data_IF_004894000615
#
_entry.id   IF_004894000615
#
_cell.length_a   1.000
_cell.length_b   1.000
_cell.length_c   1.000
_cell.angle_alpha   90.00
_cell.angle_beta   90.00
_cell.angle_gamma   90.00
#
_symmetry.space_group_name_H-M   'P 1'
#
loop_
_entity.id
_entity.type
_entity.pdbx_description
1 polymer ?
#
# COMPACT_ATOMS: atom_id res chain seq x y z
N UNK A 1 -25.46 -17.73 -12.45
CA UNK A 1 -24.12 -16.82 -13.49
C UNK A 1 -23.05 -16.93 -12.92
N UNK A 2 -21.59 -17.51 -12.66
CA UNK A 2 -20.86 -17.87 -12.30
C UNK A 2 -19.94 -16.29 -12.58
N UNK A 3 -19.75 -15.17 -11.77
CA UNK A 3 -18.74 -14.41 -12.27
C UNK A 3 -17.58 -15.08 -12.00
N UNK A 4 -16.76 -15.39 -12.80
CA UNK A 4 -15.54 -15.88 -13.21
C UNK A 4 -14.40 -15.15 -12.13
N UNK A 5 -13.30 -15.47 -11.19
CA UNK A 5 -12.77 -15.23 -10.57
C UNK A 5 -12.28 -13.47 -10.61
N UNK A 6 -12.29 -12.38 -10.69
CA UNK A 6 -12.07 -11.05 -11.48
C UNK A 6 -10.89 -11.12 -10.95
N UNK A 7 -10.03 -11.51 -11.76
CA UNK A 7 -8.64 -10.46 -11.65
C UNK A 7 -8.48 -9.48 -11.60
N UNK A 8 -8.46 -8.62 -10.33
CA UNK A 8 -8.64 -6.98 -9.96
C UNK A 8 -7.82 -6.15 -10.56
N UNK A 9 -8.34 -6.01 -11.88
CA UNK A 9 -7.38 -4.52 -12.71
C UNK A 9 -7.45 -3.34 -11.74
N UNK A 10 -5.72 -2.91 -12.11
CA UNK A 10 -5.65 -1.93 -11.48
C UNK A 10 -6.25 -0.40 -12.26
N UNK A 11 -7.37 -0.99 -13.35
CA UNK A 11 -7.56 0.33 -13.80
C UNK A 11 -8.90 -0.24 -14.53
N UNK A 12 -10.02 0.52 -14.07
CA UNK A 12 -11.16 0.25 -14.70
C UNK A 12 -11.97 1.40 -15.62
N UNK A 13 -12.49 0.76 -16.99
CA UNK A 13 -12.75 1.91 -18.02
C UNK A 13 -14.72 2.17 -16.89
N UNK A 14 -14.78 3.51 -17.93
CA UNK A 14 -15.56 4.43 -17.53
C UNK A 14 -16.64 4.81 -18.62
N UNK A 15 -17.40 5.95 -18.33
CA UNK A 15 -17.56 6.44 -19.73
C UNK A 15 -17.74 7.52 -18.43
N UNK A 16 -17.58 9.03 -19.02
CA UNK A 16 -17.49 10.38 -18.26
C UNK A 16 -18.06 11.20 -19.23
N UNK A 17 -19.12 12.06 -18.33
CA UNK A 17 -19.44 13.13 -19.17
C UNK A 17 -18.60 14.49 -18.99
N UNK A 18 -17.69 15.02 -20.01
CA UNK A 18 -16.58 16.10 -20.31
C UNK A 18 -17.53 17.05 -19.99
N UNK A 19 -17.54 18.17 -19.11
CA UNK A 19 -17.56 19.72 -19.62
C UNK A 19 -16.86 20.63 -19.90
N UNK A 20 -16.80 21.08 -20.79
CA UNK A 20 -16.62 22.32 -21.00
C UNK A 20 -17.07 23.29 -21.79
N UNK A 21 -16.42 24.70 -21.97
CA UNK A 21 -17.37 26.33 -22.74
C UNK A 21 -18.05 25.30 -23.58
N UNK A 22 -17.56 24.83 -24.69
CA UNK A 22 -18.27 24.71 -25.70
C UNK A 22 -19.90 23.44 -25.65
N UNK A 23 -19.87 22.95 -24.33
CA UNK A 23 -21.21 22.16 -23.84
C UNK A 23 -20.30 21.37 -23.50
N UNK A 24 -21.12 19.78 -23.05
CA UNK A 24 -21.22 18.60 -22.31
C UNK A 24 -21.20 17.72 -23.56
N UNK A 25 -20.14 16.67 -23.50
CA UNK A 25 -19.88 15.28 -24.06
C UNK A 25 -19.27 13.73 -23.17
N UNK A 26 -20.64 13.28 -23.42
CA UNK A 26 -20.65 11.70 -23.25
C UNK A 26 -19.26 11.21 -23.88
N UNK A 27 -17.65 10.45 -23.02
CA UNK A 27 -16.43 10.19 -23.28
C UNK A 27 -15.93 8.69 -22.79
N UNK A 28 -15.27 7.41 -23.33
CA UNK A 28 -14.50 6.47 -22.52
C UNK A 28 -13.67 7.54 -21.47
N UNK A 29 -13.32 6.89 -20.33
CA UNK A 29 -12.25 6.84 -19.79
C UNK A 29 -11.62 5.46 -19.14
N UNK A 30 -10.50 5.95 -18.26
CA UNK A 30 -9.83 4.90 -17.86
C UNK A 30 -9.15 5.62 -16.22
N UNK A 31 -10.10 4.86 -15.28
CA UNK A 31 -10.22 5.10 -13.83
C UNK A 31 -9.00 4.35 -13.16
N UNK A 32 -8.26 4.77 -12.03
CA UNK A 32 -7.89 4.01 -10.98
C UNK A 32 -8.90 3.19 -10.38
N UNK A 33 -8.53 2.24 -10.20
CA UNK A 33 -9.15 1.03 -9.08
C UNK A 33 -8.56 1.71 -8.13
N UNK A 34 -9.71 1.69 -6.98
CA UNK A 34 -9.50 2.03 -5.36
C UNK A 34 -10.25 0.90 -4.33
N UNK A 35 -9.59 -0.09 -3.49
CA UNK A 35 -10.63 -1.02 -2.81
C UNK A 35 -9.95 -1.21 -1.42
N UNK A 36 -10.91 -1.07 -0.74
CA UNK A 36 -9.79 -1.76 0.78
C UNK A 36 -9.22 -2.72 0.65
N UNK A 37 -8.44 -2.41 1.52
CA UNK A 37 -7.44 -3.84 1.96
C UNK A 37 -7.27 -4.03 3.61
N UNK A 38 -7.47 -4.96 4.28
CA UNK A 38 -6.64 -5.46 5.53
C UNK A 38 -5.87 -6.06 5.65
N UNK A 39 -4.75 -5.56 6.34
CA UNK A 39 -3.39 -6.29 6.60
C UNK A 39 -4.13 -6.68 8.42
N UNK A 40 -3.38 -7.52 8.59
CA UNK A 40 -3.40 -8.84 9.49
C UNK A 40 -2.05 -9.10 9.94
N UNK A 41 -1.41 -9.33 11.13
CA UNK A 41 -0.47 -9.79 11.85
C UNK A 41 -0.68 -11.06 12.56
N UNK A 42 0.06 -12.11 12.10
CA UNK A 42 -0.37 -13.30 12.81
C UNK A 42 1.30 -13.46 13.40
N UNK A 43 1.42 -13.36 14.84
CA UNK A 43 2.59 -13.94 15.91
C UNK A 43 2.61 -15.17 16.49
N UNK A 44 3.76 -16.20 16.59
CA UNK A 44 4.11 -17.03 17.01
C UNK A 44 3.10 -17.61 18.29
N UNK A 45 2.32 -18.24 18.56
CA UNK A 45 1.36 -18.70 19.68
C UNK A 45 -0.04 -17.44 19.89
N UNK A 46 -0.11 -16.70 19.04
CA UNK A 46 -1.34 -16.11 18.94
C UNK A 46 -2.29 -15.90 17.40
N UNK A 47 -3.59 -15.90 18.07
CA UNK A 47 -4.62 -15.69 16.65
C UNK A 47 -4.08 -13.44 15.67
N UNK A 48 -4.22 -14.53 14.37
CA UNK A 48 -3.96 -13.58 13.78
C UNK A 48 -4.72 -11.99 13.90
N UNK A 49 -4.50 -11.29 14.13
CA UNK A 49 -5.16 -10.09 14.78
C UNK A 49 -4.80 -8.47 13.31
N UNK A 50 -6.03 -7.79 13.04
CA UNK A 50 -6.25 -7.03 12.38
C UNK A 50 -5.33 -5.86 13.12
N UNK A 51 -4.41 -5.44 12.03
CA UNK A 51 -2.98 -4.12 11.87
C UNK A 51 -3.84 -2.93 11.03
N UNK A 52 -4.25 -2.45 9.96
CA UNK A 52 -4.75 -1.88 9.98
C UNK A 52 -6.08 -2.13 8.56
N UNK A 53 -6.96 -0.93 7.92
CA UNK A 53 -8.08 -1.25 6.31
C UNK A 53 -7.03 -0.27 6.22
N UNK A 54 -6.90 0.01 4.77
CA UNK A 54 -6.32 0.98 3.90
C UNK A 54 -7.07 0.85 2.52
N UNK A 55 -6.72 1.90 2.03
CA UNK A 55 -7.50 2.00 0.60
C UNK A 55 -5.98 1.85 -0.58
N UNK A 56 -6.18 1.22 -1.32
CA UNK A 56 -4.87 0.56 -2.50
C UNK A 56 -5.51 0.61 -3.76
N UNK A 57 -4.78 1.13 -4.54
CA UNK A 57 -4.91 -0.18 -6.15
C UNK A 57 -4.10 -1.52 -6.14
N UNK A 58 -4.65 -2.63 -6.06
CA UNK A 58 -4.64 -3.88 -6.05
C UNK A 58 -3.82 -4.00 -7.17
N UNK A 59 -2.59 -4.68 -6.86
CA UNK A 59 -1.02 -4.95 -7.69
C UNK A 59 -0.05 -5.61 -6.52
N UNK A 60 0.39 -4.72 -5.78
CA UNK A 60 1.36 -4.98 -4.82
C UNK A 60 1.33 -5.07 -3.41
N UNK A 61 -0.07 -5.69 -3.33
CA UNK A 61 -0.49 -5.94 -1.97
C UNK A 61 0.80 -6.61 -0.80
N UNK A 62 1.37 -7.50 -1.70
CA UNK A 62 2.10 -7.96 -0.30
C UNK A 62 3.48 -7.07 0.36
N UNK A 63 4.07 -6.15 -0.73
CA UNK A 63 4.96 -5.01 -0.53
C UNK A 63 4.39 -4.36 0.21
N UNK A 64 3.00 -4.20 0.96
CA UNK A 64 2.68 -2.57 0.52
C UNK A 64 2.11 -3.18 1.98
N UNK A 65 1.89 -4.64 2.60
CA UNK A 65 1.36 -4.78 4.10
C UNK A 65 2.83 -5.38 4.67
N UNK A 66 4.27 -5.48 3.75
CA UNK A 66 5.83 -5.61 4.71
C UNK A 66 6.02 -4.31 5.02
N UNK A 67 5.84 -3.51 4.09
CA UNK A 67 6.11 -2.15 4.16
C UNK A 67 5.18 -1.40 5.17
N UNK A 68 4.12 -1.65 5.40
CA UNK A 68 3.24 -0.70 6.34
C UNK A 68 3.67 -1.60 7.85
N UNK A 69 3.98 -2.85 7.87
CA UNK A 69 4.63 -3.58 9.43
C UNK A 69 5.89 -2.80 9.76
N UNK A 70 6.89 -2.78 8.37
CA UNK A 70 7.38 -2.12 9.03
C UNK A 70 7.93 -0.74 9.52
N UNK A 71 7.32 0.10 8.46
CA UNK A 71 6.71 1.78 9.41
C UNK A 71 6.00 1.68 10.31
N UNK A 72 5.18 0.75 10.76
CA UNK A 72 4.75 0.95 11.88
C UNK A 72 5.52 0.24 12.86
N UNK A 73 6.85 -0.36 13.05
CA UNK A 73 7.37 -0.50 13.32
C UNK A 73 7.20 -2.35 14.78
N UNK A 74 6.22 -2.93 13.68
CA UNK A 74 5.85 -4.34 13.76
C UNK A 74 6.91 -5.50 13.79
N UNK A 75 7.63 -4.97 12.77
CA UNK A 75 9.10 -5.49 12.19
C UNK A 75 10.03 -4.48 12.45
N UNK A 76 11.50 -5.26 12.47
CA UNK A 76 12.76 -4.18 12.68
C UNK A 76 13.25 -4.62 10.77
N UNK A 77 12.55 -5.41 10.30
CA UNK A 77 13.09 -6.06 8.97
C UNK A 77 13.06 -7.30 8.32
N UNK A 78 13.22 -7.61 7.60
CA UNK A 78 12.65 -8.65 6.55
C UNK A 78 12.84 -10.09 6.83
N UNK A 79 13.72 -10.00 8.10
CA UNK A 79 13.85 -11.19 8.79
C UNK A 79 12.92 -11.52 10.00
N UNK A 80 12.24 -10.67 10.40
CA UNK A 80 11.33 -10.72 11.28
C UNK A 80 9.86 -11.54 10.95
N UNK A 81 9.49 -11.46 9.11
CA UNK A 81 8.94 -12.06 8.26
C UNK A 81 8.82 -13.38 7.87
N UNK A 82 8.20 -14.31 7.99
CA UNK A 82 8.09 -15.74 7.76
C UNK A 82 7.39 -15.67 6.64
N UNK A 83 5.84 -15.54 6.45
CA UNK A 83 5.40 -15.28 5.23
C UNK A 83 4.22 -14.13 5.33
N UNK A 84 3.86 -13.91 4.06
CA UNK A 84 2.49 -12.85 3.48
C UNK A 84 1.99 -13.56 2.77
N UNK A 85 0.68 -13.35 2.84
CA UNK A 85 -0.43 -14.56 1.82
C UNK A 85 -1.75 -14.18 2.28
N UNK A 86 -2.44 -14.38 1.03
CA UNK A 86 -4.02 -13.66 1.87
C UNK A 86 -5.14 -14.67 2.45
N UNK A 87 -5.45 -14.53 3.12
CA UNK A 87 -6.44 -15.32 4.07
C UNK A 87 -7.06 -16.08 3.21
N UNK A 88 -7.22 -17.25 3.41
CA UNK A 88 -7.79 -18.30 2.91
C UNK A 88 -9.35 -18.63 3.70
N UNK A 89 -9.47 -17.70 4.62
CA UNK A 89 -10.18 -18.18 5.72
C UNK A 89 -12.01 -18.39 5.77
N UNK A 90 -12.40 -19.09 5.34
CA UNK A 90 -13.88 -19.42 5.29
C UNK A 90 -14.10 -20.25 4.10
N UNK A 91 -15.46 -21.18 3.79
CA UNK A 91 -16.42 -21.67 2.92
C UNK A 91 -17.14 -21.19 2.13
N UNK A 92 -16.14 -19.21 1.81
CA UNK A 92 -16.54 -18.50 0.48
C UNK A 92 -15.20 -18.02 0.14
N UNK A 93 -15.94 -17.47 -0.89
CA UNK A 93 -14.98 -17.33 -2.67
C UNK A 93 -13.83 -15.69 -1.46
N UNK A 94 -12.58 -16.27 -2.11
CA UNK A 94 -11.29 -15.76 -1.83
C UNK A 94 -11.40 -14.20 -1.85
N UNK A 95 -11.15 -13.62 -0.83
CA UNK A 95 -11.77 -12.07 -0.43
C UNK A 95 -9.98 -11.41 -0.53
N UNK A 96 -9.10 -11.32 -2.30
CA UNK A 96 -7.78 -10.82 -2.52
C UNK A 96 -8.02 -9.42 -1.55
N UNK A 97 -8.57 -9.07 -0.68
CA UNK A 97 -8.69 -7.81 0.36
C UNK A 97 -7.81 -8.11 1.42
N UNK A 98 -7.59 -9.36 2.25
CA UNK A 98 -6.91 -9.52 3.28
C UNK A 98 -5.64 -10.25 3.11
N UNK A 99 -4.43 -9.25 3.65
CA UNK A 99 -3.28 -9.95 3.48
C UNK A 99 -3.09 -10.40 5.29
N UNK A 100 -2.46 -11.74 5.45
CA UNK A 100 -1.83 -11.57 7.01
C UNK A 100 -0.21 -11.56 6.57
N UNK A 101 0.24 -10.84 7.55
CA UNK A 101 1.67 -10.82 7.67
C UNK A 101 1.89 -12.13 8.72
N UNK A 102 2.38 -13.03 8.38
CA UNK A 102 3.07 -14.14 9.37
C UNK A 102 4.54 -14.09 10.26
N UNK A 103 4.62 -13.58 11.07
CA UNK A 103 5.89 -13.45 11.57
C UNK A 103 6.65 -14.64 12.35
N UNK A 104 8.10 -14.04 12.11
CA UNK A 104 9.23 -15.36 12.97
C UNK A 104 9.31 -15.14 14.30
N UNK A 105 8.95 -14.17 15.02
CA UNK A 105 9.01 -13.61 16.18
C UNK A 105 7.88 -13.02 17.01
N UNK A 106 7.43 -12.88 18.36
CA UNK A 106 6.95 -12.36 19.07
C UNK A 106 7.20 -10.76 18.42
N UNK A 107 5.71 -10.17 18.05
CA UNK A 107 5.97 -8.53 18.00
C UNK A 107 6.50 -7.62 18.90
N UNK A 108 7.27 -6.51 18.98
CA UNK A 108 8.25 -5.74 19.85
C UNK A 108 6.90 -4.50 20.27
N UNK A 109 6.15 -4.68 19.71
CA UNK A 109 4.84 -3.90 19.80
C UNK A 109 3.54 -4.47 19.05
N UNK A 110 2.68 -4.51 20.13
CA UNK A 110 1.41 -5.00 20.07
C UNK A 110 0.78 -3.56 19.86
N UNK A 111 0.12 -3.35 18.36
CA UNK A 111 -0.92 -2.40 18.25
C UNK A 111 -1.80 -2.52 18.98
N UNK A 112 -2.69 -1.38 19.42
CA UNK A 112 -3.35 -1.59 20.29
C UNK A 112 -4.79 -1.91 19.29
N UNK A 113 -5.44 -3.13 19.76
CA UNK A 113 -6.63 -3.20 18.57
C UNK A 113 -7.90 -2.03 18.42
N UNK A 114 -7.52 -1.31 17.67
CA UNK A 114 -8.73 -0.58 17.03
C UNK A 114 -8.12 -0.48 15.37
N UNK A 115 -8.49 -0.32 13.74
CA UNK A 115 -8.58 -0.48 13.26
C UNK A 115 -7.88 0.75 12.65
N UNK A 116 -6.86 0.87 12.66
CA UNK A 116 -6.43 2.89 11.62
C UNK A 116 -6.64 2.44 10.35
N UNK A 117 -7.75 3.78 10.53
CA UNK A 117 -8.55 4.31 9.77
C UNK A 117 -7.30 5.05 8.67
N UNK A 118 -6.84 4.54 7.87
CA UNK A 118 -6.18 5.78 7.28
C UNK A 118 -6.86 6.65 6.15
N UNK A 119 -7.29 7.66 6.39
CA UNK A 119 -7.82 8.88 6.04
C UNK A 119 -6.06 9.11 4.98
N UNK A 120 -6.13 9.42 4.03
CA UNK A 120 -5.27 9.92 3.96
C UNK A 120 -4.02 11.21 4.01
N UNK A 121 -3.13 10.63 4.69
CA UNK A 121 -3.02 11.71 5.55
C UNK A 121 -1.20 11.27 6.22
N UNK A 122 -0.30 11.69 6.36
CA UNK A 122 1.23 12.07 6.43
C UNK A 122 2.00 10.99 7.89
N UNK A 123 1.15 10.35 7.87
CA UNK A 123 1.31 9.12 8.90
C UNK A 123 1.21 10.10 10.37
N UNK A 124 1.11 11.33 10.90
CA UNK A 124 1.09 11.71 11.50
C UNK A 124 -1.08 11.74 12.57
N UNK A 125 -1.74 11.86 11.89
CA UNK A 125 -2.78 11.67 12.30
C UNK A 125 -3.96 10.26 12.55
N UNK A 126 -2.96 9.35 12.39
CA UNK A 126 -2.84 7.98 12.75
C UNK A 126 -1.90 7.65 13.74
N UNK A 127 -1.31 8.49 14.47
CA UNK A 127 -1.09 8.07 15.62
C UNK A 127 -2.18 8.69 16.98
N UNK A 128 -1.76 7.88 18.07
CA UNK A 128 -2.94 8.03 18.72
C UNK A 128 -2.84 9.20 20.07
N UNK A 129 -1.63 9.36 20.05
CA UNK A 129 -0.78 10.32 20.86
C UNK A 129 0.49 11.21 20.58
N UNK A 130 0.73 12.13 20.83
CA UNK A 130 2.18 13.35 20.19
C UNK A 130 2.91 12.30 20.87
N UNK A 131 3.09 11.31 21.59
CA UNK A 131 4.18 10.41 21.90
C UNK A 131 4.81 9.13 21.02
N UNK A 132 3.29 8.65 20.41
CA UNK A 132 3.30 7.70 19.09
C UNK A 132 3.92 8.24 17.79
N UNK A 133 4.51 9.69 17.94
CA UNK A 133 4.85 10.44 17.00
C UNK A 133 6.20 9.74 16.61
N UNK A 134 7.44 9.75 17.94
CA UNK A 134 8.16 9.74 18.37
C UNK A 134 8.46 8.11 18.06
N UNK A 135 8.84 8.53 17.13
CA UNK A 135 8.83 7.10 15.97
C UNK A 135 10.55 6.51 16.17
N UNK A 136 11.01 5.88 16.62
CA UNK A 136 12.46 5.86 17.26
C UNK A 136 13.67 5.42 15.96
N UNK A 137 13.89 6.36 15.02
CA UNK A 137 15.05 6.78 14.05
C UNK A 137 15.95 6.63 14.57
N UNK A 138 16.89 5.87 13.75
CA UNK A 138 18.30 5.45 14.16
C UNK A 138 19.05 6.75 13.62
N UNK A 139 19.72 7.21 13.56
CA UNK A 139 20.45 8.23 12.90
C UNK A 139 20.90 7.71 11.34
N UNK A 140 20.86 8.46 9.96
CA UNK A 140 20.95 7.62 9.18
C UNK A 140 22.38 7.92 8.96
N UNK A 141 23.02 6.70 8.93
CA UNK A 141 24.64 6.89 8.26
C UNK A 141 25.05 7.58 7.23
N UNK A 142 25.98 7.96 7.12
CA UNK A 142 26.81 9.04 5.98
C UNK A 142 26.11 8.10 4.46
N UNK A 143 25.84 9.08 3.59
CA UNK A 143 25.40 8.32 2.54
C UNK A 143 26.21 8.50 1.74
N UNK A 144 25.77 7.70 0.38
CA UNK A 144 26.75 8.32 -0.76
C UNK A 144 26.73 9.71 -1.93
N UNK A 145 27.27 10.18 -1.96
CA UNK A 145 27.28 11.22 -3.18
C UNK A 145 26.52 11.49 -4.02
N UNK A 146 25.56 11.85 -4.08
CA UNK A 146 24.79 11.92 -5.72
C UNK A 146 24.92 12.92 -6.10
N UNK A 147 25.38 12.86 -7.61
CA UNK A 147 25.42 13.46 -8.81
C UNK A 147 24.20 14.70 -9.09
N UNK A 148 23.76 15.58 -8.67
CA UNK A 148 22.65 16.37 -9.00
C UNK A 148 22.37 16.36 -10.83
N UNK A 149 22.60 15.50 -11.76
CA UNK A 149 22.50 14.96 -13.01
C UNK A 149 21.27 13.92 -12.85
N UNK A 150 21.99 12.85 -11.84
CA UNK A 150 21.19 12.04 -11.32
C UNK A 150 19.80 12.21 -10.78
N UNK A 151 19.82 13.42 -9.84
CA UNK A 151 18.96 13.74 -9.27
C UNK A 151 17.75 13.93 -10.20
N UNK A 152 17.82 14.54 -11.47
CA UNK A 152 17.38 15.68 -12.45
C UNK A 152 16.92 14.62 -13.28
N UNK A 153 17.56 13.31 -13.55
CA UNK A 153 17.19 12.10 -14.34
C UNK A 153 15.99 11.21 -13.78
N UNK A 154 15.75 11.56 -12.41
CA UNK A 154 14.61 10.47 -12.02
C UNK A 154 13.19 10.25 -12.01
N UNK A 155 12.82 11.32 -12.12
CA UNK A 155 11.20 12.06 -12.86
C UNK A 155 11.10 11.11 -14.40
N UNK A 156 12.05 11.31 -15.09
CA UNK A 156 11.56 10.73 -16.58
C UNK A 156 11.92 8.97 -16.39
N UNK A 157 12.73 8.75 -15.92
CA UNK A 157 13.40 6.90 -15.24
C UNK A 157 12.16 6.65 -14.65
N UNK A 158 11.49 7.32 -14.12
CA UNK A 158 10.19 6.79 -12.79
C UNK A 158 9.03 6.97 -13.78
N UNK A 159 8.83 8.01 -14.37
CA UNK A 159 7.48 8.18 -15.56
C UNK A 159 7.68 6.81 -16.63
N UNK A 160 8.81 6.29 -16.67
CA UNK A 160 9.13 4.89 -17.80
C UNK A 160 8.21 3.63 -17.23
N UNK A 161 8.20 3.62 -16.37
CA UNK A 161 7.87 2.29 -15.39
C UNK A 161 6.18 2.76 -14.43
N UNK A 162 5.67 4.08 -14.98
CA UNK A 162 4.24 4.08 -14.25
C UNK A 162 3.28 4.09 -15.26
N UNK A 163 2.96 3.00 -15.79
CA UNK A 163 2.42 2.26 -16.71
C UNK A 163 0.42 2.65 -16.44
N UNK A 164 0.18 2.26 -15.14
CA UNK A 164 -1.08 2.78 -14.54
C UNK A 164 -1.48 4.76 -14.69
N UNK A 165 -0.31 5.08 -13.87
CA UNK A 165 -0.35 6.68 -13.88
C UNK A 165 -0.05 7.24 -15.51
N UNK A 166 -0.05 6.60 -16.60
CA UNK A 166 0.26 6.77 -17.95
C UNK A 166 -1.49 7.04 -18.62
N UNK A 167 -2.01 5.73 -18.17
CA UNK A 167 -3.58 5.45 -18.51
C UNK A 167 -4.38 6.48 -17.30
N UNK A 168 -4.14 6.53 -16.63
CA UNK A 168 -5.19 7.06 -15.62
C UNK A 168 -5.11 8.93 -15.09
N UNK A 169 -3.48 9.29 -14.83
CA UNK A 169 -3.15 10.00 -14.25
C UNK A 169 -3.57 9.85 -12.64
N UNK A 170 -4.13 9.29 -11.90
CA UNK A 170 -4.71 8.83 -10.59
C UNK A 170 -3.56 8.05 -9.48
N UNK A 171 -2.35 8.30 -9.93
CA UNK A 171 -1.49 7.75 -8.84
C UNK A 171 0.01 8.15 -8.39
N UNK A 172 0.34 7.88 -7.21
CA UNK A 172 1.85 8.37 -7.03
C UNK A 172 2.51 7.28 -6.86
N UNK A 173 3.53 7.09 -7.36
CA UNK A 173 4.79 6.27 -6.93
C UNK A 173 5.99 6.21 -6.28
N UNK A 174 6.46 5.07 -5.55
CA UNK A 174 7.78 5.23 -4.93
C UNK A 174 8.81 4.47 -5.92
N UNK A 175 10.26 4.64 -5.51
CA UNK A 175 11.13 3.64 -6.67
C UNK A 175 12.16 4.49 -5.80
N UNK A 176 13.13 3.10 -6.13
CA UNK A 176 14.65 3.01 -5.45
C UNK A 176 15.77 2.55 -7.05
N UNK A 177 16.44 3.71 -6.41
CA UNK A 177 17.14 3.94 -7.68
C UNK A 177 18.99 3.42 -6.94
N UNK A 178 19.81 2.83 -8.04
CA UNK A 178 20.97 2.82 -7.42
C UNK A 178 21.67 3.87 -7.60
N UNK A 179 22.95 4.42 -7.50
CA UNK A 179 23.79 5.27 -7.85
C UNK A 179 24.32 4.70 -9.25
#
# INVERSE_FOLDING_TARGET
MKLGSAVRRPVTRATVLAVGIDGARARPDRLVTEEPLEIRVHAPGAEPVPLAVTMRTPGNDFELAAGFCLAEGVVAGPDDIDTIAYCLGGDGEQQYNVVTVRLRRPTRTVPAPRPFLANSSCGVCGKAVVDDIAVACTPVPAGPTVAASVVRSLPERLATQQRVFGETGGLHAAARFAP
#
